data_IF_018491360552
#
_entry.id   IF_018491360552
#
_cell.length_a   1.000
_cell.length_b   1.000
_cell.length_c   1.000
_cell.angle_alpha   90.00
_cell.angle_beta   90.00
_cell.angle_gamma   90.00
#
_symmetry.space_group_name_H-M   'P 1'
#
loop_
_entity.id
_entity.type
_entity.pdbx_description
1 polymer ?
#
# COMPACT_ATOMS: atom_id res chain seq x y z
N UNK A 1 -21.16 -14.77 14.74
CA UNK A 1 -20.70 -13.58 14.26
C UNK A 1 -19.77 -13.46 15.61
N UNK A 2 -18.64 -12.60 14.77
CA UNK A 2 -17.43 -12.68 15.36
C UNK A 2 -17.39 -11.12 15.60
N UNK A 3 -16.60 -10.58 16.48
CA UNK A 3 -16.63 -8.97 16.46
C UNK A 3 -15.58 -8.66 16.30
N UNK A 4 -15.70 -7.66 14.98
CA UNK A 4 -14.24 -7.19 14.75
C UNK A 4 -13.60 -6.48 15.65
N UNK A 5 -12.23 -7.15 15.56
CA UNK A 5 -11.37 -6.59 16.81
C UNK A 5 -11.41 -5.30 16.67
N UNK A 6 -11.56 -4.45 17.70
CA UNK A 6 -11.45 -2.54 17.73
C UNK A 6 -10.49 -2.40 17.05
N UNK A 7 -9.18 -2.22 16.55
CA UNK A 7 -8.24 -2.23 15.95
C UNK A 7 -8.54 -2.49 14.36
N UNK A 8 -9.38 -3.39 13.64
CA UNK A 8 -9.75 -3.61 12.84
C UNK A 8 -10.78 -2.65 12.03
N UNK A 9 -11.58 -2.63 13.23
CA UNK A 9 -13.13 -1.39 13.02
C UNK A 9 -12.38 0.07 13.36
N UNK A 10 -11.63 0.63 14.19
CA UNK A 10 -10.74 1.85 13.72
C UNK A 10 -9.83 2.07 12.44
N UNK A 11 -9.16 1.07 11.77
CA UNK A 11 -8.95 1.11 10.80
C UNK A 11 -9.99 0.97 9.13
N UNK A 12 -10.75 0.67 9.30
CA UNK A 12 -11.84 0.89 8.72
C UNK A 12 -12.42 2.34 8.62
N UNK A 13 -12.59 3.14 9.96
CA UNK A 13 -13.09 4.15 9.83
C UNK A 13 -11.60 5.26 9.18
N UNK A 14 -10.57 5.22 9.88
CA UNK A 14 -9.94 5.67 9.06
C UNK A 14 -9.24 5.97 7.65
N UNK A 15 -9.43 4.25 7.22
CA UNK A 15 -9.75 4.08 5.55
C UNK A 15 -10.84 5.01 5.08
N UNK A 16 -11.99 4.86 5.56
CA UNK A 16 -13.14 5.48 5.35
C UNK A 16 -13.00 6.97 5.24
N UNK A 17 -12.58 7.68 5.97
CA UNK A 17 -12.23 9.07 6.13
C UNK A 17 -11.23 9.68 4.97
N UNK A 18 -9.83 8.34 4.99
CA UNK A 18 -8.92 9.06 4.27
C UNK A 18 -9.62 8.44 2.65
N UNK A 19 -10.00 8.04 2.32
CA UNK A 19 -11.07 7.65 1.14
C UNK A 19 -11.90 8.76 0.46
N UNK A 20 -12.68 9.08 1.60
CA UNK A 20 -13.53 10.80 1.32
C UNK A 20 -13.09 12.14 1.39
N UNK A 21 -12.04 11.85 2.16
CA UNK A 21 -10.72 12.88 1.81
C UNK A 21 -10.12 12.92 0.24
N UNK A 22 -9.79 11.79 -0.23
CA UNK A 22 -9.00 11.89 -1.17
C UNK A 22 -9.81 12.09 -2.73
N UNK A 23 -11.33 11.47 -2.47
CA UNK A 23 -12.25 11.72 -3.31
C UNK A 23 -12.74 13.19 -3.34
N UNK A 24 -12.58 13.57 -2.05
CA UNK A 24 -13.04 15.41 -2.10
C UNK A 24 -11.65 15.92 -3.00
N UNK A 25 -10.87 15.61 -2.64
CA UNK A 25 -9.61 15.98 -3.19
C UNK A 25 -9.24 16.17 -4.46
N UNK A 26 -9.64 14.88 -5.33
CA UNK A 26 -9.39 14.47 -6.44
C UNK A 26 -10.49 15.18 -7.46
N UNK A 27 -10.65 16.82 -6.93
CA UNK A 27 -10.70 17.23 -7.82
C UNK A 27 -9.71 17.85 -8.40
N UNK A 28 -8.63 17.84 -7.99
CA UNK A 28 -7.40 18.34 -8.87
C UNK A 28 -6.48 17.11 -9.77
N UNK A 29 -5.89 17.19 -10.61
CA UNK A 29 -5.02 16.18 -11.45
C UNK A 29 -3.97 15.67 -11.08
N UNK A 30 -3.83 14.45 -11.28
CA UNK A 30 -3.15 13.43 -10.49
C UNK A 30 -1.66 13.56 -11.19
N UNK A 31 -0.60 13.60 -10.43
CA UNK A 31 0.81 13.75 -10.93
C UNK A 31 1.08 12.60 -11.85
N UNK A 32 1.55 13.16 -12.83
CA UNK A 32 2.68 11.96 -13.91
C UNK A 32 3.65 11.29 -12.62
N UNK A 33 4.08 10.12 -13.08
CA UNK A 33 5.25 9.02 -12.58
C UNK A 33 6.17 9.91 -12.69
N UNK A 34 6.75 10.61 -12.09
CA UNK A 34 8.52 11.21 -12.59
C UNK A 34 9.31 10.06 -12.13
N UNK A 35 10.70 9.85 -13.13
CA UNK A 35 11.37 9.01 -12.87
C UNK A 35 12.99 9.64 -11.90
N UNK A 36 13.24 9.17 -11.30
CA UNK A 36 14.08 9.68 -9.98
C UNK A 36 15.64 8.44 -10.31
N UNK A 37 16.45 8.72 -11.07
CA UNK A 37 17.84 7.84 -10.93
C UNK A 37 18.53 8.49 -9.49
N UNK A 38 19.29 7.31 -9.18
CA UNK A 38 20.67 7.56 -9.34
C UNK A 38 21.54 6.80 -7.28
N UNK A 39 22.97 6.27 -7.75
CA UNK A 39 23.54 5.77 -6.76
C UNK A 39 24.37 5.85 -6.10
N UNK A 40 25.96 5.36 -5.87
CA UNK A 40 26.03 4.90 -4.30
C UNK A 40 26.72 4.94 -3.32
N UNK A 41 26.87 5.04 -1.97
CA UNK A 41 27.14 4.34 -0.86
C UNK A 41 26.22 4.48 0.34
N UNK A 42 26.26 3.72 1.57
CA UNK A 42 25.59 3.18 2.76
C UNK A 42 25.59 4.23 3.45
N UNK A 43 25.51 5.48 3.30
CA UNK A 43 25.52 6.55 4.81
C UNK A 43 23.64 6.26 5.53
N UNK A 44 23.05 6.48 6.44
CA UNK A 44 22.10 7.30 7.02
C UNK A 44 21.13 7.74 6.39
N UNK A 45 21.61 8.19 5.31
CA UNK A 45 20.99 9.09 4.12
C UNK A 45 20.25 7.85 2.99
N UNK A 46 21.38 6.93 2.51
CA UNK A 46 20.73 6.54 1.62
C UNK A 46 20.00 5.02 2.46
N UNK A 47 20.09 5.08 3.52
CA UNK A 47 19.03 4.85 4.12
C UNK A 47 17.50 5.14 3.95
N UNK A 48 17.33 6.59 4.50
CA UNK A 48 16.38 7.18 4.03
C UNK A 48 16.00 7.33 3.15
N UNK A 49 17.21 7.24 1.56
CA UNK A 49 16.48 7.36 0.02
C UNK A 49 15.48 6.02 -0.13
N UNK A 50 15.97 4.69 0.42
CA UNK A 50 15.92 3.13 0.17
C UNK A 50 14.50 2.95 0.53
N UNK A 51 14.40 3.83 1.97
CA UNK A 51 12.69 3.74 2.92
C UNK A 51 11.85 4.59 1.62
N UNK A 52 12.60 6.10 1.25
CA UNK A 52 11.60 7.03 0.69
C UNK A 52 11.30 6.35 -1.18
N UNK A 53 12.30 5.33 -1.42
CA UNK A 53 12.08 4.89 -2.71
C UNK A 53 10.53 3.41 -2.41
N UNK A 54 10.78 2.88 -1.17
CA UNK A 54 9.65 1.65 -0.59
C UNK A 54 8.47 2.27 -1.00
N UNK A 55 8.66 3.57 -0.38
CA UNK A 55 6.81 4.55 -0.52
C UNK A 55 6.56 4.81 -1.61
N UNK A 56 7.22 5.33 -2.43
CA UNK A 56 7.10 5.70 -3.55
C UNK A 56 6.79 4.51 -4.63
N UNK A 57 7.27 3.13 -4.09
CA UNK A 57 6.85 2.34 -5.46
C UNK A 57 5.82 1.52 -4.25
N UNK A 58 5.02 1.70 -3.38
CA UNK A 58 4.10 1.08 -2.66
C UNK A 58 2.86 1.96 -2.57
N UNK A 59 3.24 3.48 -3.09
CA UNK A 59 2.21 4.23 -3.64
C UNK A 59 2.44 4.11 -5.26
N UNK A 60 2.68 3.45 -5.74
CA UNK A 60 2.95 3.43 -7.26
C UNK A 60 1.74 2.18 -7.70
N UNK A 61 1.76 1.47 -6.84
CA UNK A 61 0.32 0.08 -6.86
C UNK A 61 -0.85 1.07 -7.27
N UNK A 62 -1.64 0.18 -8.16
CA UNK A 62 -3.21 0.93 -8.02
C UNK A 62 -3.59 0.39 -6.74
N UNK A 63 -4.45 1.33 -6.89
CA UNK A 63 -5.28 1.80 -4.97
C UNK A 63 -5.85 -0.08 -4.37
N UNK A 64 -6.70 -0.56 -5.81
CA UNK A 64 -6.80 -2.26 -5.37
C UNK A 64 -5.77 -3.08 -4.75
N UNK A 65 -4.68 -2.95 -5.44
CA UNK A 65 -3.42 -3.88 -4.37
C UNK A 65 -2.87 -3.06 -3.79
N UNK A 66 -2.70 -1.52 -3.46
CA UNK A 66 -1.87 -1.29 -2.36
C UNK A 66 -2.78 -1.03 -1.12
N UNK A 67 -3.90 -1.20 -1.07
CA UNK A 67 -4.87 -1.21 0.00
C UNK A 67 -4.87 -2.68 0.63
N UNK A 68 -5.28 -3.63 0.55
CA UNK A 68 -4.86 -4.82 0.95
C UNK A 68 -3.24 -5.61 1.07
N UNK A 69 -2.60 -4.72 0.79
CA UNK A 69 -0.76 -5.08 0.87
C UNK A 69 -0.61 -4.15 2.43
N UNK A 70 -1.14 -2.49 2.56
CA UNK A 70 -0.86 -2.11 3.70
C UNK A 70 -1.37 -2.04 4.85
N UNK A 71 -2.71 -2.86 5.14
CA UNK A 71 -3.05 -3.45 5.79
C UNK A 71 -2.37 -4.77 6.43
N UNK A 72 -2.37 -5.75 5.43
CA UNK A 72 -1.72 -6.53 6.02
C UNK A 72 -0.19 -6.98 6.47
N UNK A 73 0.83 -5.47 5.59
CA UNK A 73 2.20 -5.78 6.01
C UNK A 73 2.29 -4.11 7.30
N UNK A 74 1.50 -3.87 7.27
CA UNK A 74 1.86 -2.27 7.78
C UNK A 74 1.20 -2.09 9.13
N UNK A 75 -0.20 -2.57 8.96
CA UNK A 75 -0.88 -2.91 10.61
C UNK A 75 -1.24 -4.32 10.34
N UNK A 76 -0.77 -5.09 10.27
CA UNK A 76 -0.92 -6.63 10.41
C UNK A 76 -1.64 -7.50 10.28
N UNK A 77 -3.06 -6.28 10.00
CA UNK A 77 -3.77 -7.15 10.16
C UNK A 77 -4.06 -8.96 9.08
N UNK A 78 -4.76 -9.75 9.33
CA UNK A 78 -5.53 -11.05 9.07
C UNK A 78 -5.82 -10.68 7.87
N UNK A 79 -5.50 -12.11 7.04
CA UNK A 79 -6.19 -11.64 5.66
C UNK A 79 -7.72 -11.78 5.34
N UNK A 80 -8.38 -12.47 6.50
CA UNK A 80 -10.08 -12.13 6.62
C UNK A 80 -10.49 -11.03 7.53
N UNK A 81 -9.60 -10.26 8.12
CA UNK A 81 -10.19 -8.70 8.18
C UNK A 81 -10.01 -7.31 7.57
N UNK A 82 -8.90 -8.15 6.42
CA UNK A 82 -8.41 -6.97 5.31
C UNK A 82 -9.66 -7.17 4.40
N UNK A 83 -10.16 -8.49 4.06
CA UNK A 83 -11.44 -9.27 3.38
C UNK A 83 -12.60 -8.26 3.61
N UNK A 84 -13.28 -8.42 4.81
CA UNK A 84 -14.21 -7.94 5.66
C UNK A 84 -13.97 -6.06 5.12
N UNK A 85 -12.86 -5.52 5.53
CA UNK A 85 -12.52 -3.91 5.82
C UNK A 85 -12.72 -3.69 4.32
N UNK A 86 -12.20 -4.42 3.16
CA UNK A 86 -12.41 -4.06 1.85
C UNK A 86 -13.76 -4.15 1.15
N UNK A 87 -14.49 -5.07 2.22
CA UNK A 87 -15.98 -5.77 1.30
C UNK A 87 -15.85 -6.60 0.38
N UNK A 88 -14.56 -7.69 0.53
CA UNK A 88 -14.49 -8.63 -0.49
C UNK A 88 -13.85 -9.75 -0.10
N UNK A 89 -14.15 -10.83 -1.28
CA UNK A 89 -13.71 -11.95 -0.60
C UNK A 89 -12.29 -12.22 -0.11
N UNK A 90 -12.33 -13.37 0.87
CA UNK A 90 -11.14 -13.42 1.48
C UNK A 90 -10.20 -14.21 0.10
N UNK A 91 -10.29 -14.85 -0.80
CA UNK A 91 -9.28 -14.74 -2.18
C UNK A 91 -9.08 -14.48 -2.98
N UNK A 92 -10.26 -13.11 -3.04
CA UNK A 92 -9.91 -12.14 -3.62
C UNK A 92 -9.01 -10.91 -3.41
N UNK A 93 -8.70 -10.89 -2.16
CA UNK A 93 -7.85 -10.03 -1.24
C UNK A 93 -6.58 -10.74 -1.37
N UNK A 94 -6.45 -12.12 -1.03
CA UNK A 94 -5.25 -13.11 -1.72
C UNK A 94 -4.61 -13.12 -2.21
N UNK A 95 -5.31 -12.93 -3.68
CA UNK A 95 -5.03 -12.59 -5.24
C UNK A 95 -4.57 -11.33 -5.47
N UNK A 96 -5.63 -10.13 -4.58
CA UNK A 96 -4.68 -8.59 -4.57
C UNK A 96 -3.70 -8.38 -3.87
N UNK A 97 -3.27 -9.45 -2.97
CA UNK A 97 -1.81 -9.18 -1.88
C UNK A 97 -0.73 -9.58 -3.01
N UNK A 98 -0.98 -11.15 -3.11
CA UNK A 98 -0.03 -12.17 -4.24
C UNK A 98 0.76 -11.30 -5.38
N UNK A 99 -0.76 -10.58 -6.04
CA UNK A 99 -0.53 -9.09 -7.59
C UNK A 99 0.54 -8.14 -6.89
N UNK A 100 0.48 -7.56 -5.96
CA UNK A 100 1.01 -6.57 -5.11
C UNK A 100 2.44 -6.91 -5.00
N UNK A 101 2.59 -8.03 -4.01
CA UNK A 101 4.03 -8.23 -4.17
C UNK A 101 4.70 -8.65 -5.16
N UNK A 102 4.14 -9.35 -6.26
CA UNK A 102 4.64 -9.61 -7.41
C UNK A 102 4.84 -8.31 -8.14
N UNK A 103 4.43 -7.40 -8.25
CA UNK A 103 4.88 -6.09 -8.81
C UNK A 103 5.59 -5.37 -7.70
N UNK A 104 5.60 -5.32 -6.77
CA UNK A 104 7.15 -4.38 -5.86
C UNK A 104 7.78 -5.13 -6.20
N UNK A 105 8.00 -6.76 -6.33
CA UNK A 105 9.54 -7.58 -6.91
C UNK A 105 10.04 -6.84 -7.62
N UNK A 106 9.19 -7.22 -8.84
CA UNK A 106 9.66 -6.62 -10.11
C UNK A 106 9.88 -5.19 -9.98
N UNK A 107 9.03 -4.47 -9.48
CA UNK A 107 9.38 -3.04 -9.31
C UNK A 107 11.18 -2.96 -8.55
N UNK A 108 11.08 -3.59 -7.75
CA UNK A 108 12.78 -3.11 -7.12
C UNK A 108 13.73 -3.96 -7.58
N UNK A 109 13.50 -5.07 -8.23
CA UNK A 109 14.60 -5.77 -8.93
C UNK A 109 15.26 -4.58 -10.43
N UNK A 110 14.21 -3.85 -10.53
CA UNK A 110 14.06 -2.74 -11.57
C UNK A 110 14.99 -1.74 -11.21
N UNK A 111 15.00 -0.89 -9.94
CA UNK A 111 15.90 -0.28 -9.26
C UNK A 111 17.07 -0.94 -9.51
N UNK A 112 18.25 -0.25 -10.07
CA UNK A 112 19.66 0.10 -10.20
C UNK A 112 20.44 0.08 -9.07
N UNK A 113 21.21 -0.74 -8.09
CA UNK A 113 21.86 -0.58 -7.05
C UNK A 113 22.61 0.56 -7.33
#
# INVERSE_FOLDING_TARGET
RGERPFRAWLLAIARNLALNRIRHDRRAPAPEILAAATGPAADPLERREAIDQCIRLVRALPAELREPFVLRTVFDLELRSVAELLGVRESTARGRLFRARKLLTEAVRAVPR
#
